data_IF_586209614411
#
_entry.id   IF_586209614411
#
_cell.length_a   1.000
_cell.length_b   1.000
_cell.length_c   1.000
_cell.angle_alpha   90.00
_cell.angle_beta   90.00
_cell.angle_gamma   90.00
#
_symmetry.space_group_name_H-M   'P 1'
#
loop_
_entity.id
_entity.type
_entity.pdbx_description
1 polymer ?
#
# COMPACT_ATOMS: atom_id res chain seq x y z
N UNK A 1 -22.71 28.63 50.41
CA UNK A 1 -22.05 28.42 49.16
C UNK A 1 -20.57 27.77 48.82
N UNK A 2 -19.84 26.71 48.74
CA UNK A 2 -18.81 26.22 48.74
C UNK A 2 -18.38 25.16 47.92
N UNK A 3 -19.33 24.78 46.63
CA UNK A 3 -19.10 24.14 46.10
C UNK A 3 -18.74 24.17 44.52
N UNK A 4 -18.39 25.63 44.41
CA UNK A 4 -18.30 25.98 42.81
C UNK A 4 -16.95 26.04 42.40
N UNK A 5 -16.14 25.87 43.85
CA UNK A 5 -14.34 25.86 43.23
C UNK A 5 -13.90 24.59 43.20
N UNK A 6 -14.38 23.72 43.89
CA UNK A 6 -14.35 22.02 43.64
C UNK A 6 -14.54 21.50 42.11
N UNK A 7 -15.91 21.92 42.06
CA UNK A 7 -16.70 21.42 40.84
C UNK A 7 -15.32 21.79 39.77
N UNK A 8 -15.55 23.40 39.48
CA UNK A 8 -14.46 24.00 38.56
C UNK A 8 -13.21 23.39 38.24
N UNK A 9 -12.58 22.74 39.13
CA UNK A 9 -11.40 22.06 39.26
C UNK A 9 -11.23 20.74 38.76
N UNK A 10 -12.61 19.70 39.52
CA UNK A 10 -13.00 18.64 38.64
C UNK A 10 -13.07 18.71 37.54
N UNK A 11 -14.21 19.77 36.68
CA UNK A 11 -14.65 20.13 35.30
C UNK A 11 -13.38 20.12 34.51
N UNK A 12 -12.20 21.21 35.02
CA UNK A 12 -11.04 21.30 34.29
C UNK A 12 -9.98 20.14 34.04
N UNK A 13 -10.14 19.52 35.24
CA UNK A 13 -9.05 18.20 35.12
C UNK A 13 -10.20 17.32 34.11
N UNK A 14 -11.00 17.19 33.75
CA UNK A 14 -11.68 16.41 32.93
C UNK A 14 -11.41 16.65 31.43
N UNK A 15 -11.70 17.70 31.00
CA UNK A 15 -11.55 18.05 30.06
C UNK A 15 -10.47 18.25 29.52
N UNK A 16 -9.26 18.69 30.67
CA UNK A 16 -8.15 18.43 30.35
C UNK A 16 -8.01 16.65 29.61
N UNK A 17 -8.14 15.69 30.30
CA UNK A 17 -8.03 14.55 29.93
C UNK A 17 -8.45 14.41 28.67
N UNK A 18 -10.07 14.66 28.61
CA UNK A 18 -10.39 14.40 27.24
C UNK A 18 -9.38 14.91 26.49
N UNK A 19 -8.99 16.36 26.10
CA UNK A 19 -8.21 17.14 25.44
C UNK A 19 -6.86 15.56 25.07
N UNK A 20 -6.28 15.26 26.16
CA UNK A 20 -4.86 14.36 26.16
C UNK A 20 -5.47 13.24 25.11
N UNK A 21 -6.45 12.96 25.32
CA UNK A 21 -6.55 11.20 24.84
C UNK A 21 -7.29 11.89 23.42
N UNK A 22 -7.81 13.00 23.03
CA UNK A 22 -8.21 13.05 21.57
C UNK A 22 -6.26 13.26 20.97
N UNK A 23 -6.02 14.00 21.53
CA UNK A 23 -4.53 14.39 20.71
C UNK A 23 -3.47 13.29 20.46
N UNK A 24 -3.61 12.77 21.80
CA UNK A 24 -3.44 10.79 21.71
C UNK A 24 -3.57 10.12 20.34
N UNK A 25 -4.80 10.20 20.06
CA UNK A 25 -5.25 9.58 19.52
C UNK A 25 -5.54 10.05 17.55
N UNK A 26 -4.96 11.25 17.96
CA UNK A 26 -4.65 11.94 16.25
C UNK A 26 -3.37 11.10 16.41
N UNK A 27 -2.54 11.46 17.33
CA UNK A 27 -1.13 11.57 17.05
C UNK A 27 -0.71 9.52 16.50
N UNK A 28 -1.68 8.68 17.04
CA UNK A 28 -1.63 7.58 17.23
C UNK A 28 -2.11 6.95 15.95
N UNK A 29 -3.10 7.74 15.42
CA UNK A 29 -3.62 7.78 13.77
C UNK A 29 -2.57 7.53 13.03
N UNK A 30 -1.77 8.82 13.01
CA UNK A 30 -0.36 9.01 12.53
C UNK A 30 0.88 8.51 11.74
N UNK A 31 0.94 8.25 13.18
CA UNK A 31 2.13 7.00 13.95
C UNK A 31 1.75 5.54 12.75
N UNK A 32 0.58 5.02 12.99
CA UNK A 32 -0.13 3.89 12.56
C UNK A 32 0.37 4.03 11.01
N UNK A 33 -0.27 5.28 10.57
CA UNK A 33 -0.46 5.31 8.91
C UNK A 33 1.11 5.34 8.49
N UNK A 34 1.95 6.16 8.82
CA UNK A 34 3.38 5.82 8.49
C UNK A 34 3.60 4.91 9.00
N UNK A 35 3.66 3.86 10.09
CA UNK A 35 4.10 2.21 9.78
C UNK A 35 3.63 1.46 8.84
N UNK A 36 2.20 1.63 8.89
CA UNK A 36 1.64 0.60 7.47
C UNK A 36 2.10 1.30 6.56
N UNK A 37 2.12 1.73 6.00
CA UNK A 37 2.53 2.37 4.45
C UNK A 37 3.67 1.73 4.28
N UNK A 38 5.29 2.19 5.31
CA UNK A 38 6.39 1.28 5.42
C UNK A 38 6.28 0.05 5.29
N UNK A 39 5.22 -0.66 5.66
CA UNK A 39 5.70 -2.30 6.05
C UNK A 39 4.57 -3.06 4.25
N UNK A 40 3.81 -1.89 4.03
CA UNK A 40 3.38 -2.28 2.50
C UNK A 40 4.47 -2.10 1.31
N UNK A 41 4.93 -1.13 1.70
CA UNK A 41 6.19 -0.95 0.74
C UNK A 41 7.17 -2.03 0.68
N UNK A 42 7.95 -1.89 1.95
CA UNK A 42 8.54 -3.03 2.15
C UNK A 42 8.15 -4.94 1.63
N UNK A 43 6.91 -5.04 1.55
CA UNK A 43 6.26 -6.29 1.36
C UNK A 43 6.23 -6.55 -0.60
N UNK A 44 5.43 -5.39 -0.91
CA UNK A 44 5.95 -4.96 -2.21
C UNK A 44 6.74 -5.30 -2.74
N UNK A 45 7.75 -4.77 -2.46
CA UNK A 45 9.49 -4.62 -2.34
C UNK A 45 9.90 -5.83 -2.78
N UNK A 46 9.89 -7.19 -1.48
CA UNK A 46 10.15 -8.29 -1.86
C UNK A 46 9.35 -9.23 -2.49
N UNK A 47 8.09 -8.89 -2.89
CA UNK A 47 7.26 -9.92 -3.82
C UNK A 47 7.99 -8.89 -5.45
N UNK A 48 8.38 -7.92 -5.43
CA UNK A 48 8.87 -6.97 -6.50
C UNK A 48 10.30 -8.13 -6.96
N UNK A 49 11.08 -8.20 -6.04
CA UNK A 49 12.35 -8.96 -6.19
C UNK A 49 12.11 -10.20 -6.52
N UNK A 50 11.21 -11.10 -5.94
CA UNK A 50 10.78 -12.12 -6.35
C UNK A 50 10.22 -12.27 -8.02
N UNK A 51 9.53 -11.22 -8.28
CA UNK A 51 9.56 -11.22 -9.78
C UNK A 51 10.19 -11.09 -10.73
N UNK A 52 11.16 -10.20 -10.26
CA UNK A 52 12.64 -9.66 -11.07
C UNK A 52 13.30 -11.35 -11.34
N UNK A 53 13.51 -12.37 -10.19
CA UNK A 53 14.25 -13.05 -9.91
C UNK A 53 13.11 -14.36 -10.96
N UNK A 54 11.64 -14.10 -10.83
CA UNK A 54 11.29 -15.23 -11.62
C UNK A 54 11.08 -14.73 -13.33
N UNK A 55 12.14 -13.17 -13.76
CA UNK A 55 11.17 -12.61 -15.18
C UNK A 55 12.81 -12.92 -15.31
N UNK A 56 12.59 -13.76 -17.01
CA UNK A 56 13.60 -13.91 -18.05
C UNK A 56 13.61 -13.48 -19.89
N UNK A 57 14.29 -13.39 -20.27
CA UNK A 57 13.68 -14.05 -21.26
C UNK A 57 14.62 -15.24 -22.43
N UNK A 58 13.35 -15.91 -23.01
CA UNK A 58 13.49 -16.87 -23.28
C UNK A 58 14.95 -17.02 -24.58
N UNK A 59 14.82 -18.03 -25.07
CA UNK A 59 16.13 -18.01 -25.95
C UNK A 59 16.15 -17.62 -27.53
N UNK A 60 14.56 -17.08 -27.67
CA UNK A 60 13.84 -16.34 -28.76
C UNK A 60 13.75 -14.92 -28.26
N UNK A 61 14.06 -14.52 -27.73
CA UNK A 61 14.07 -13.21 -27.11
C UNK A 61 12.74 -12.30 -26.37
N UNK A 62 11.58 -13.97 -26.24
CA UNK A 62 10.36 -13.25 -25.69
C UNK A 62 10.59 -13.28 -23.94
N UNK A 63 9.82 -12.52 -23.41
CA UNK A 63 9.94 -11.74 -22.14
C UNK A 63 8.93 -13.00 -21.63
N UNK A 64 9.29 -13.70 -20.26
CA UNK A 64 8.45 -14.69 -19.57
C UNK A 64 9.16 -14.55 -18.03
N UNK A 65 7.55 -14.92 -17.52
CA UNK A 65 7.93 -15.10 -15.66
C UNK A 65 7.78 -16.84 -15.93
N UNK A 66 8.80 -17.02 -14.66
CA UNK A 66 8.83 -18.60 -14.10
C UNK A 66 7.80 -18.47 -13.29
N UNK A 67 6.72 -19.18 -13.80
CA UNK A 67 5.56 -20.01 -12.90
C UNK A 67 5.47 -19.32 -11.61
N UNK A 68 4.35 -18.57 -11.40
CA UNK A 68 3.38 -18.45 -10.11
C UNK A 68 4.43 -17.74 -8.87
N UNK A 69 4.75 -16.67 -8.42
CA UNK A 69 4.98 -15.99 -7.35
C UNK A 69 4.34 -17.23 -6.07
N UNK A 70 4.92 -16.79 -5.15
CA UNK A 70 4.51 -17.99 -3.63
C UNK A 70 2.93 -17.61 -3.61
N UNK A 71 3.00 -16.54 -3.88
CA UNK A 71 1.35 -15.77 -3.68
C UNK A 71 0.48 -16.19 -4.12
N UNK A 72 -0.60 -16.65 -3.95
CA UNK A 72 -1.79 -17.37 -4.98
C UNK A 72 -2.61 -16.32 -4.79
N UNK A 73 -2.19 -15.39 -4.25
CA UNK A 73 -2.80 -13.42 -4.23
C UNK A 73 -3.38 -13.36 -5.73
N UNK A 74 -2.11 -13.83 -6.80
CA UNK A 74 -1.88 -13.26 -7.77
C UNK A 74 -2.63 -14.08 -9.06
N UNK A 75 -2.96 -15.15 -8.30
CA UNK A 75 -3.73 -15.98 -9.51
C UNK A 75 -5.48 -16.15 -9.32
N UNK A 76 -5.90 -15.37 -8.31
CA UNK A 76 -7.20 -14.86 -8.11
C UNK A 76 -7.43 -13.67 -8.45
N UNK A 77 -8.18 -13.62 -9.80
CA UNK A 77 -9.50 -12.38 -10.44
C UNK A 77 -9.97 -11.35 -9.27
N UNK A 78 -8.98 -10.27 -9.47
CA UNK A 78 -9.92 -8.93 -8.81
C UNK A 78 -9.15 -9.42 -7.74
N UNK A 79 -8.24 -9.72 -7.15
CA UNK A 79 -7.55 -10.38 -5.62
C UNK A 79 -7.01 -8.80 -5.11
N UNK A 80 -7.33 -7.79 -5.71
CA UNK A 80 -6.21 -6.83 -4.75
C UNK A 80 -4.49 -6.87 -5.23
N UNK A 81 -4.66 -8.14 -5.37
CA UNK A 81 -2.96 -8.18 -5.68
C UNK A 81 -2.61 -7.98 -6.87
N UNK A 82 -1.61 -7.45 -7.45
CA UNK A 82 -1.16 -7.34 -9.40
C UNK A 82 0.21 -7.36 -9.70
N UNK A 83 0.83 -7.54 -10.25
CA UNK A 83 1.57 -7.73 -11.28
C UNK A 83 1.75 -7.39 -12.21
N UNK A 84 2.78 -7.05 -13.06
CA UNK A 84 2.71 -6.71 -14.29
C UNK A 84 4.79 -6.53 -14.57
N UNK A 85 4.95 -7.27 -15.88
CA UNK A 85 6.15 -6.89 -16.50
C UNK A 85 6.04 -6.49 -18.13
N UNK A 86 6.76 -5.62 -17.96
CA UNK A 86 6.46 -4.84 -19.88
C UNK A 86 8.28 -4.91 -19.85
N UNK A 87 8.18 -5.81 -21.36
CA UNK A 87 9.25 -5.06 -22.15
C UNK A 87 9.42 -4.08 -22.79
N UNK A 88 10.87 -3.02 -22.45
CA UNK A 88 11.13 -1.91 -23.20
C UNK A 88 11.09 -1.77 -24.80
N UNK A 89 12.10 -2.84 -25.35
CA UNK A 89 12.52 -2.62 -26.90
C UNK A 89 10.99 -2.86 -27.80
N UNK A 90 9.70 -4.10 -26.64
CA UNK A 90 8.96 -4.69 -27.44
C UNK A 90 7.79 -4.27 -27.26
N UNK A 91 7.29 -3.49 -26.16
CA UNK A 91 6.00 -3.19 -25.09
C UNK A 91 5.41 -4.59 -25.18
N UNK A 92 5.74 -5.72 -25.25
CA UNK A 92 5.23 -7.26 -24.82
C UNK A 92 5.11 -6.85 -23.36
N UNK A 93 3.84 -7.30 -22.96
CA UNK A 93 3.38 -7.05 -21.49
C UNK A 93 3.02 -8.64 -20.97
N UNK A 94 3.58 -8.90 -19.77
CA UNK A 94 3.66 -10.38 -18.76
C UNK A 94 2.31 -10.08 -17.51
N UNK A 95 1.76 -10.15 -17.73
CA UNK A 95 0.97 -9.80 -16.20
C UNK A 95 0.07 -11.40 -15.35
N UNK A 96 -0.40 -10.99 -14.16
CA UNK A 96 -0.67 -11.68 -13.28
C UNK A 96 -2.34 -12.22 -13.86
N UNK A 97 -2.39 -13.57 -13.26
CA UNK A 97 -4.06 -13.74 -13.53
C UNK A 97 -5.38 -12.89 -12.90
N UNK A 98 -4.25 -12.46 -11.70
CA UNK A 98 -5.49 -11.22 -10.90
C UNK A 98 -5.63 -10.12 -11.47
N UNK A 99 -4.99 -9.89 -12.76
CA UNK A 99 -5.57 -8.31 -13.41
C UNK A 99 -6.41 -8.89 -14.70
N UNK A 100 -6.76 -9.72 -14.68
CA UNK A 100 -7.38 -10.65 -16.07
C UNK A 100 -7.57 -9.80 -16.86
N UNK A 101 -8.40 -9.22 -17.66
CA UNK A 101 -8.38 -8.36 -18.69
C UNK A 101 -7.57 -7.16 -18.93
N UNK A 102 -7.34 -6.29 -17.25
CA UNK A 102 -7.05 -5.17 -17.45
C UNK A 102 -5.28 -5.30 -16.96
N UNK A 103 -5.16 -3.72 -17.33
CA UNK A 103 -3.40 -3.78 -17.42
C UNK A 103 -3.11 -2.57 -16.42
N UNK A 104 -2.31 -2.52 -15.76
CA UNK A 104 -1.61 -1.01 -15.10
C UNK A 104 -0.56 -0.36 -15.82
N UNK A 105 -1.50 0.85 -15.87
CA UNK A 105 -1.22 2.05 -16.42
C UNK A 105 0.17 3.02 -16.03
N UNK A 106 1.48 2.52 -16.14
CA UNK A 106 2.67 2.96 -15.70
C UNK A 106 3.26 4.46 -16.09
N UNK A 107 3.77 5.01 -15.55
CA UNK A 107 3.61 6.49 -15.78
C UNK A 107 5.17 6.22 -16.81
N UNK A 108 5.45 7.23 -17.70
CA UNK A 108 6.09 6.77 -18.88
C UNK A 108 8.28 7.30 -18.87
N UNK A 109 8.23 7.59 -17.11
CA UNK A 109 9.46 7.97 -17.15
C UNK A 109 9.88 6.87 -15.56
N UNK A 110 10.23 5.98 -15.76
CA UNK A 110 11.02 4.95 -14.69
C UNK A 110 12.56 5.54 -14.76
N UNK A 111 13.21 5.94 -14.09
CA UNK A 111 15.05 5.83 -13.87
C UNK A 111 15.43 3.87 -13.93
N UNK A 112 16.33 4.22 -14.39
CA UNK A 112 17.01 2.83 -14.71
C UNK A 112 17.51 2.43 -13.20
N UNK A 113 17.12 1.46 -13.01
CA UNK A 113 17.42 0.63 -11.39
C UNK A 113 16.68 1.02 -10.08
N UNK A 114 16.54 2.24 -9.85
CA UNK A 114 15.80 2.85 -8.90
C UNK A 114 14.39 1.92 -8.56
N UNK A 115 14.39 1.81 -7.19
CA UNK A 115 13.01 1.44 -7.00
C UNK A 115 12.02 2.59 -6.75
N UNK A 116 10.66 2.66 -7.12
CA UNK A 116 10.07 4.00 -7.21
C UNK A 116 8.82 3.47 -6.51
N UNK A 117 8.05 4.38 -5.70
CA UNK A 117 6.75 3.93 -5.18
C UNK A 117 5.83 4.73 -5.80
N UNK A 118 4.39 4.21 -6.32
CA UNK A 118 3.61 4.98 -7.31
C UNK A 118 2.04 4.76 -6.76
N UNK A 119 1.03 6.00 -6.96
CA UNK A 119 -0.36 4.99 -6.94
C UNK A 119 -1.08 5.39 -8.34
N UNK A 120 -1.53 4.02 -8.38
CA UNK A 120 -1.99 3.40 -9.31
C UNK A 120 -3.91 3.27 -9.13
N UNK A 121 -4.48 3.34 -10.60
CA UNK A 121 -5.77 2.96 -10.39
C UNK A 121 -5.67 1.26 -10.97
N UNK A 122 -6.01 0.24 -9.81
CA UNK A 122 -6.30 -1.11 -10.32
C UNK A 122 -7.58 -1.16 -10.91
N UNK A 123 -8.05 -2.94 -11.61
CA UNK A 123 -8.52 -3.09 -12.38
C UNK A 123 -10.45 -2.68 -12.04
N UNK A 124 -10.79 -2.57 -10.83
CA UNK A 124 -12.15 -2.14 -10.39
C UNK A 124 -11.99 -0.84 -10.13
N UNK A 125 -11.23 -0.25 -10.60
CA UNK A 125 -11.08 1.72 -10.25
C UNK A 125 -10.45 1.97 -8.86
N UNK A 126 -10.01 0.86 -8.09
CA UNK A 126 -9.59 1.26 -6.50
C UNK A 126 -7.68 2.23 -6.65
N UNK A 127 -7.88 2.28 -5.82
CA UNK A 127 -6.40 3.31 -5.47
C UNK A 127 -5.53 2.26 -5.16
N UNK A 128 -4.50 2.20 -5.90
CA UNK A 128 -3.70 0.45 -5.30
C UNK A 128 -2.02 1.41 -5.34
N UNK A 129 -1.54 1.36 -4.31
CA UNK A 129 -0.18 1.06 -4.02
C UNK A 129 0.79 0.50 -4.92
N UNK A 130 1.74 0.92 -6.06
CA UNK A 130 2.79 0.22 -7.02
C UNK A 130 3.82 0.11 -6.03
N UNK A 131 4.87 -0.65 -6.61
CA UNK A 131 6.31 -0.60 -6.40
C UNK A 131 6.69 -1.09 -8.12
N UNK A 132 7.69 0.13 -8.40
CA UNK A 132 8.00 0.09 -9.81
C UNK A 132 9.66 0.04 -9.54
N UNK A 133 10.07 -0.86 -10.72
CA UNK A 133 11.84 -1.44 -11.08
C UNK A 133 11.62 -1.59 -12.53
N UNK A 134 12.82 -0.77 -12.94
CA UNK A 134 13.25 -0.99 -14.79
C UNK A 134 14.57 -1.91 -14.01
N UNK A 135 15.09 -3.17 -14.95
CA UNK A 135 16.22 -3.93 -14.90
C UNK A 135 16.42 -4.20 -15.95
N UNK A 136 17.64 -3.78 -16.40
CA UNK A 136 18.50 -4.10 -17.91
C UNK A 136 19.34 -5.44 -17.21
N UNK A 137 18.98 -6.47 -18.06
CA UNK A 137 20.13 -7.99 -18.13
C UNK A 137 21.32 -7.71 -18.17
N UNK A 138 22.11 -8.58 -18.85
CA UNK A 138 23.56 -9.02 -19.06
C UNK A 138 23.61 -8.71 -20.46
N UNK A 139 22.76 -8.84 -21.30
CA UNK A 139 22.47 -9.08 -22.69
C UNK A 139 22.31 -7.59 -23.23
N UNK A 140 22.08 -6.34 -22.12
CA UNK A 140 21.17 -5.29 -22.62
C UNK A 140 19.78 -5.01 -22.93
N UNK A 141 19.37 -6.33 -22.72
CA UNK A 141 17.53 -5.99 -22.84
C UNK A 141 17.00 -5.41 -21.35
N UNK A 142 15.87 -4.59 -21.80
CA UNK A 142 15.48 -3.94 -20.07
C UNK A 142 13.78 -4.22 -20.48
N UNK A 143 13.53 -4.85 -18.95
CA UNK A 143 11.95 -4.61 -18.92
C UNK A 143 12.02 -4.26 -17.12
N UNK A 144 10.32 -3.61 -17.32
CA UNK A 144 10.24 -3.03 -16.44
C UNK A 144 9.19 -4.08 -15.39
N UNK A 145 9.51 -4.41 -14.06
CA UNK A 145 8.65 -5.31 -13.20
C UNK A 145 7.91 -4.05 -12.33
N UNK A 146 6.61 -4.35 -12.12
CA UNK A 146 5.61 -3.96 -11.48
C UNK A 146 4.88 -4.65 -10.07
N UNK A 147 4.93 -4.33 -8.81
CA UNK A 147 4.39 -5.01 -8.05
C UNK A 147 3.01 -4.12 -7.39
N UNK A 148 1.61 -4.25 -7.37
CA UNK A 148 0.80 -3.20 -6.69
C UNK A 148 -0.82 -4.07 -5.94
N UNK A 149 -0.77 -3.56 -4.75
CA UNK A 149 -1.89 -3.93 -4.13
C UNK A 149 -2.80 -2.35 -3.97
N UNK A 150 -4.33 -3.30 -3.60
CA UNK A 150 -5.32 -2.64 -3.61
C UNK A 150 -5.39 -2.05 -2.03
N UNK A 151 -5.06 -1.33 -1.40
CA UNK A 151 -4.96 -0.87 -0.11
C UNK A 151 -6.55 0.29 -0.08
N UNK A 152 -7.37 -0.08 -0.03
CA UNK A 152 -8.66 0.25 0.25
C UNK A 152 -8.50 0.54 1.93
N UNK A 153 -8.33 1.65 2.77
CA UNK A 153 -8.34 1.69 3.90
C UNK A 153 -7.16 2.17 4.63
N UNK A 154 -6.09 2.62 4.84
CA UNK A 154 -5.27 2.91 6.28
C UNK A 154 -6.16 4.44 6.55
N UNK A 155 -6.88 4.79 6.02
CA UNK A 155 -7.64 5.92 6.36
C UNK A 155 -9.10 5.68 6.89
N UNK A 156 -9.65 4.88 6.99
CA UNK A 156 -11.16 4.62 7.35
C UNK A 156 -11.26 4.14 8.84
N UNK A 157 -10.31 3.30 9.42
CA UNK A 157 -10.33 3.18 10.99
C UNK A 157 -10.27 3.83 12.19
N UNK A 158 -9.51 4.64 11.94
CA UNK A 158 -9.07 5.60 13.09
C UNK A 158 -10.30 6.33 13.34
N UNK A 159 -11.14 7.26 12.58
CA UNK A 159 -12.44 7.95 12.67
C UNK A 159 -13.39 7.27 13.05
N UNK A 160 -13.91 5.64 12.55
CA UNK A 160 -14.64 5.10 13.65
C UNK A 160 -13.73 4.83 15.04
N UNK A 161 -12.92 4.58 15.39
CA UNK A 161 -12.27 4.18 16.25
C UNK A 161 -12.45 5.15 17.28
N UNK A 162 -12.20 6.33 17.06
CA UNK A 162 -12.37 7.77 17.99
C UNK A 162 -13.78 7.73 18.19
N UNK A 163 -14.76 7.18 17.18
CA UNK A 163 -16.24 7.64 17.59
C UNK A 163 -16.72 6.55 18.74
N UNK A 164 -16.24 5.76 18.69
CA UNK A 164 -16.40 3.97 19.46
C UNK A 164 -15.87 4.67 20.95
N UNK A 165 -14.70 5.38 21.11
CA UNK A 165 -14.01 6.10 22.57
C UNK A 165 -14.90 6.94 23.20
N UNK A 166 -15.73 7.76 21.88
CA UNK A 166 -16.39 8.94 22.76
C UNK A 166 -16.85 8.58 23.89
N UNK A 167 -18.14 7.82 23.88
CA UNK A 167 -19.20 6.92 24.72
C UNK A 167 -18.41 6.65 26.15
N UNK A 168 -16.86 6.15 25.76
CA UNK A 168 -16.39 5.23 27.03
C UNK A 168 -15.62 6.35 27.95
N UNK A 169 -15.41 7.80 27.00
CA UNK A 169 -14.56 8.92 28.29
C UNK A 169 -16.01 9.79 28.57
N UNK A 170 -17.14 9.85 27.96
CA UNK A 170 -18.36 10.05 28.81
C UNK A 170 -18.69 9.52 30.08
N UNK A 171 -18.38 7.82 29.85
CA UNK A 171 -18.23 7.29 31.09
C UNK A 171 -17.82 7.26 32.38
N UNK A 172 -16.75 7.91 32.63
CA UNK A 172 -15.75 7.79 32.52
C UNK A 172 -15.39 9.45 33.25
N UNK A 173 -16.05 10.15 32.86
CA UNK A 173 -15.91 11.50 33.35
C UNK A 173 -17.51 11.74 34.28
#
# INVERSE_FOLDING_TARGET
MRNSIRFRLWSAAAISIVIALAIAGVGLRYLFELNVERRVVSELTDDLNELIAATSFTADGRLFVASTLADQRFSNPLSGHYWQVEDLATHNLVRSRSLWDATLALPKQAGYGELRKEELKGPGGELTVAVIRTITDADGRAFRAVVAEDHRNVEVSVGEYVRDLAPALVVLA
#
